data_IF_820933319969
#
_entry.id   IF_820933319969
#
_cell.length_a   1.000
_cell.length_b   1.000
_cell.length_c   1.000
_cell.angle_alpha   90.00
_cell.angle_beta   90.00
_cell.angle_gamma   90.00
#
_symmetry.space_group_name_H-M   'P 1'
#
loop_
_entity.id
_entity.type
_entity.pdbx_description
1 polymer ?
#
# COMPACT_ATOMS: atom_id res chain seq x y z
N UNK A 1 -19.56 -18.80 0.90
CA UNK A 1 -20.92 -17.41 0.18
C UNK A 1 -20.01 -17.12 -0.76
N UNK A 2 -21.02 -16.69 -2.17
CA UNK A 2 -19.94 -16.07 -3.14
C UNK A 2 -20.12 -14.59 -3.03
N UNK A 3 -19.58 -13.49 -3.71
CA UNK A 3 -19.75 -12.47 -4.29
C UNK A 3 -20.98 -12.31 -4.52
N UNK A 4 -21.58 -10.52 -3.58
CA UNK A 4 -23.28 -10.59 -3.42
C UNK A 4 -24.07 -11.54 -2.41
N UNK A 5 -23.56 -12.55 -2.01
CA UNK A 5 -24.06 -13.01 -1.33
C UNK A 5 -24.39 -13.03 -0.01
N UNK A 6 -25.64 -12.85 0.36
CA UNK A 6 -25.80 -11.99 1.54
C UNK A 6 -26.98 -13.51 2.45
N UNK A 7 -26.23 -14.04 3.80
CA UNK A 7 -26.46 -14.62 4.52
C UNK A 7 -26.20 -14.30 5.78
N UNK A 8 -27.42 -14.99 6.75
CA UNK A 8 -27.55 -14.99 8.59
C UNK A 8 -26.99 -16.10 8.73
N UNK A 9 -26.08 -15.82 9.80
CA UNK A 9 -25.58 -16.87 10.63
C UNK A 9 -25.57 -16.74 12.19
N UNK A 10 -26.38 -17.72 12.99
CA UNK A 10 -26.18 -18.13 14.50
C UNK A 10 -25.10 -18.39 14.59
N UNK A 11 -24.44 -17.78 15.80
CA UNK A 11 -23.23 -17.93 16.61
C UNK A 11 -23.63 -18.23 17.82
N UNK A 12 -23.27 -19.21 18.72
CA UNK A 12 -23.19 -20.45 19.59
C UNK A 12 -22.50 -19.26 20.83
N UNK A 13 -22.55 -19.30 21.91
CA UNK A 13 -21.71 -18.10 22.74
C UNK A 13 -20.22 -18.45 22.26
N UNK A 14 -19.38 -19.49 22.39
CA UNK A 14 -18.13 -20.48 21.88
C UNK A 14 -17.45 -19.60 21.01
N UNK A 15 -18.18 -19.21 19.49
CA UNK A 15 -18.18 -18.59 18.87
C UNK A 15 -18.48 -17.08 18.61
N UNK A 16 -19.06 -16.57 19.19
CA UNK A 16 -19.32 -14.90 19.19
C UNK A 16 -18.50 -14.30 20.76
N UNK A 17 -18.97 -13.69 21.12
CA UNK A 17 -18.40 -12.96 22.70
C UNK A 17 -18.40 -13.87 23.55
N UNK A 18 -18.84 -15.65 23.82
CA UNK A 18 -18.44 -15.77 25.10
C UNK A 18 -19.15 -15.52 26.50
N UNK A 19 -18.27 -15.58 27.62
CA UNK A 19 -18.44 -14.89 28.53
C UNK A 19 -17.94 -13.25 29.28
N UNK A 20 -18.10 -13.03 28.04
CA UNK A 20 -17.87 -11.00 27.61
C UNK A 20 -19.11 -10.32 27.61
N UNK A 21 -19.42 -9.66 28.85
CA UNK A 21 -20.66 -8.92 28.19
C UNK A 21 -19.94 -7.54 26.95
N UNK A 22 -20.46 -7.42 26.14
CA UNK A 22 -20.13 -6.30 25.25
C UNK A 22 -21.09 -5.55 25.26
N UNK A 23 -21.11 -4.43 26.04
CA UNK A 23 -21.76 -2.85 26.26
C UNK A 23 -22.75 -3.39 27.07
N UNK A 24 -24.02 -2.57 27.24
CA UNK A 24 -25.43 -2.91 27.74
C UNK A 24 -26.42 -3.83 26.79
N UNK A 25 -25.67 -3.99 25.39
CA UNK A 25 -26.74 -4.62 24.81
C UNK A 25 -26.73 -5.91 24.72
N UNK A 26 -25.61 -6.32 24.73
CA UNK A 26 -25.25 -7.86 24.29
C UNK A 26 -24.46 -8.22 25.79
N UNK A 27 -25.95 -9.29 26.51
CA UNK A 27 -25.42 -9.98 27.81
C UNK A 27 -24.15 -10.76 27.71
N UNK A 28 -23.48 -11.25 28.65
CA UNK A 28 -22.50 -12.69 28.79
C UNK A 28 -23.49 -13.93 27.85
N UNK A 29 -22.45 -14.86 27.64
CA UNK A 29 -23.46 -16.05 26.70
C UNK A 29 -24.44 -15.92 26.05
N UNK A 30 -24.25 -14.96 25.09
CA UNK A 30 -25.64 -14.87 24.19
C UNK A 30 -25.24 -15.37 22.92
N UNK A 31 -26.71 -15.83 22.17
CA UNK A 31 -25.92 -16.43 21.09
C UNK A 31 -26.61 -15.33 20.08
N UNK A 32 -25.66 -14.96 18.75
CA UNK A 32 -25.86 -14.01 18.25
C UNK A 32 -26.27 -13.89 16.70
N UNK A 33 -27.18 -13.38 15.82
CA UNK A 33 -27.31 -13.42 14.89
C UNK A 33 -26.57 -12.39 14.09
N UNK A 34 -25.80 -12.55 12.97
CA UNK A 34 -25.18 -12.04 12.26
C UNK A 34 -25.71 -12.17 9.95
N UNK A 35 -25.83 -10.88 10.40
CA UNK A 35 -26.06 -10.56 8.70
C UNK A 35 -24.92 -10.23 8.20
N UNK A 36 -24.65 -11.06 7.00
CA UNK A 36 -23.30 -10.65 6.40
C UNK A 36 -23.45 -11.03 5.39
N UNK A 37 -23.16 -10.04 4.77
CA UNK A 37 -22.90 -9.95 2.82
C UNK A 37 -21.52 -10.03 2.17
N UNK A 38 -21.04 -10.73 1.55
CA UNK A 38 -19.62 -10.79 0.85
C UNK A 38 -19.65 -9.84 -0.37
N UNK A 39 -19.15 -8.67 -0.04
CA UNK A 39 -18.52 -7.56 -1.21
C UNK A 39 -17.76 -7.63 -1.63
N UNK A 40 -16.81 -8.51 -1.36
CA UNK A 40 -15.60 -9.21 -2.51
C UNK A 40 -14.98 -10.13 -1.98
N UNK A 41 -14.41 -10.63 -2.59
CA UNK A 41 -13.53 -11.65 -2.51
C UNK A 41 -12.06 -11.68 -3.09
N UNK A 42 -11.17 -11.12 -2.19
CA UNK A 42 -9.77 -11.26 -3.04
C UNK A 42 -9.00 -12.97 -3.36
N UNK A 43 -8.68 -13.55 -3.90
CA UNK A 43 -7.87 -14.07 -3.99
C UNK A 43 -6.33 -14.19 -2.84
N UNK A 44 -5.43 -15.05 -2.79
CA UNK A 44 -4.06 -14.98 -1.77
C UNK A 44 -3.05 -14.04 -2.80
N UNK A 45 -3.05 -12.93 -2.01
CA UNK A 45 -1.98 -12.19 -2.86
C UNK A 45 -0.67 -12.79 -3.25
N UNK A 46 -0.45 -12.79 -4.39
CA UNK A 46 0.76 -13.02 -4.87
C UNK A 46 1.96 -12.83 -4.46
N UNK A 47 3.09 -13.40 -4.25
CA UNK A 47 4.34 -13.30 -3.38
C UNK A 47 4.58 -12.17 -4.19
N UNK A 48 5.09 -11.17 -4.12
CA UNK A 48 6.12 -10.20 -4.81
C UNK A 48 7.23 -11.04 -5.65
N UNK A 49 7.81 -12.49 -5.62
CA UNK A 49 8.38 -13.13 -6.34
C UNK A 49 8.21 -13.71 -7.03
N UNK A 50 6.58 -14.08 -6.95
CA UNK A 50 5.67 -14.97 -8.09
C UNK A 50 5.19 -13.86 -8.83
N UNK A 51 4.94 -12.77 -8.55
CA UNK A 51 4.81 -11.58 -10.01
C UNK A 51 5.43 -11.55 -10.75
N UNK A 52 4.30 -11.62 -12.12
CA UNK A 52 5.03 -11.12 -13.69
C UNK A 52 5.62 -9.55 -13.48
N UNK A 53 6.42 -9.54 -14.43
CA UNK A 53 6.99 -7.64 -14.42
C UNK A 53 5.52 -6.71 -14.74
N UNK A 54 4.54 -7.25 -15.60
CA UNK A 54 3.91 -6.46 -16.09
C UNK A 54 2.90 -6.51 -14.88
N UNK A 55 2.75 -7.05 -13.85
CA UNK A 55 2.15 -6.87 -12.56
C UNK A 55 2.36 -6.39 -11.49
N UNK A 56 3.44 -6.45 -11.75
CA UNK A 56 4.37 -5.72 -10.43
C UNK A 56 4.18 -4.16 -10.80
N UNK A 57 4.44 -3.89 -12.25
CA UNK A 57 4.49 -2.42 -12.99
C UNK A 57 2.95 -1.76 -12.37
N UNK A 58 1.69 -2.84 -12.82
CA UNK A 58 0.49 -2.30 -13.01
C UNK A 58 0.43 -2.17 -11.15
N UNK A 59 0.44 -2.39 -10.05
CA UNK A 59 0.16 -2.84 -9.06
C UNK A 59 1.22 -1.75 -8.59
N UNK A 60 2.61 -1.23 -8.79
CA UNK A 60 3.30 -0.12 -8.32
C UNK A 60 2.89 1.13 -8.68
N UNK A 61 1.77 1.05 -10.02
CA UNK A 61 1.03 2.42 -10.76
C UNK A 61 0.10 2.41 -9.66
N UNK A 62 -0.81 1.27 -9.07
CA UNK A 62 -2.08 1.59 -8.62
C UNK A 62 -1.24 2.44 -7.08
N UNK A 63 -0.29 1.54 -6.57
CA UNK A 63 0.22 2.22 -5.36
C UNK A 63 0.54 3.93 -5.38
N UNK A 64 1.00 4.15 -6.37
CA UNK A 64 1.87 5.47 -6.47
C UNK A 64 0.22 6.33 -6.52
N UNK A 65 -0.68 5.81 -7.46
CA UNK A 65 -1.94 6.60 -7.21
C UNK A 65 -2.87 6.96 -5.99
N UNK A 66 -3.00 5.92 -5.31
CA UNK A 66 -3.13 5.29 -4.07
C UNK A 66 -3.06 6.78 -2.96
N UNK A 67 -1.48 6.77 -3.62
CA UNK A 67 -0.36 7.56 -2.43
C UNK A 67 -0.42 9.01 -2.81
N UNK A 68 -0.86 9.56 -4.33
CA UNK A 68 -1.32 10.56 -4.48
C UNK A 68 -2.67 11.34 -4.11
N UNK A 69 -3.68 10.16 -3.93
CA UNK A 69 -4.88 11.01 -3.03
C UNK A 69 -4.88 11.46 -1.56
N UNK A 70 -3.81 9.91 -0.52
CA UNK A 70 -3.79 9.91 0.43
C UNK A 70 -2.78 11.61 0.74
N UNK A 71 -1.99 12.09 -0.41
CA UNK A 71 -0.92 13.15 -0.01
C UNK A 71 -2.26 14.57 -0.15
N UNK A 72 -3.15 14.77 -1.30
CA UNK A 72 -3.89 15.82 -1.29
C UNK A 72 -5.26 15.56 -0.44
N UNK A 73 -5.42 14.34 0.26
CA UNK A 73 -5.96 14.61 1.61
C UNK A 73 -5.53 14.86 2.76
N UNK A 74 -4.26 15.20 2.73
CA UNK A 74 -3.30 15.48 3.72
C UNK A 74 -2.79 14.22 4.66
N UNK A 75 -2.78 13.07 4.42
CA UNK A 75 -2.65 11.94 4.86
C UNK A 75 -1.31 11.45 4.64
N UNK A 76 0.16 12.20 5.15
CA UNK A 76 1.09 12.33 4.34
C UNK A 76 2.17 10.95 5.17
N UNK A 77 1.77 10.65 6.11
CA UNK A 77 1.53 9.01 6.60
C UNK A 77 1.50 7.91 5.85
N UNK A 78 0.02 7.83 5.48
CA UNK A 78 -0.44 6.92 4.61
C UNK A 78 -0.36 7.07 3.53
N UNK A 79 0.27 8.12 2.80
CA UNK A 79 1.04 8.61 1.41
C UNK A 79 2.14 8.38 1.00
N UNK A 80 3.08 7.95 2.48
CA UNK A 80 4.66 7.44 2.15
C UNK A 80 4.37 6.33 2.69
N UNK A 81 3.79 5.52 3.00
CA UNK A 81 3.33 3.79 3.28
C UNK A 81 2.87 3.24 1.78
N UNK A 82 2.01 4.09 0.88
CA UNK A 82 1.57 3.80 -0.04
C UNK A 82 2.85 3.67 -1.23
N UNK A 83 3.45 4.55 -1.22
CA UNK A 83 4.97 4.86 -2.27
C UNK A 83 6.14 3.93 -1.61
N UNK A 84 6.21 3.80 -0.42
CA UNK A 84 7.35 2.94 0.08
C UNK A 84 6.98 1.25 -0.22
N UNK A 85 5.54 0.75 -0.19
CA UNK A 85 5.09 -0.23 -0.76
C UNK A 85 5.11 -0.07 -2.50
N UNK A 86 4.89 0.89 -3.27
CA UNK A 86 4.79 0.71 -4.61
C UNK A 86 6.65 0.63 -4.53
N UNK A 87 7.62 1.12 -3.64
CA UNK A 87 8.73 0.76 -4.47
C UNK A 87 9.37 -0.64 -4.28
N UNK A 88 9.24 -1.44 -3.56
CA UNK A 88 9.17 -2.78 -3.03
C UNK A 88 8.57 -3.58 -4.38
N UNK A 89 7.87 -3.58 -5.04
CA UNK A 89 7.76 -3.63 -6.47
C UNK A 89 8.31 -3.26 -7.31
N UNK A 90 9.44 -2.47 -7.53
CA UNK A 90 9.71 -1.67 -8.50
C UNK A 90 11.66 -2.24 -8.16
N UNK A 91 12.08 -1.71 -7.18
CA UNK A 91 13.33 -1.61 -6.70
C UNK A 91 14.25 -3.08 -7.03
N UNK A 92 13.55 -4.28 -7.50
CA UNK A 92 14.38 -5.13 -7.89
C UNK A 92 14.88 -5.42 -9.46
N UNK A 93 14.34 -4.33 -10.19
CA UNK A 93 13.86 -4.41 -11.83
C UNK A 93 15.36 -3.39 -11.72
N UNK A 94 15.80 -2.29 -11.44
CA UNK A 94 16.48 -0.75 -11.50
C UNK A 94 18.13 -1.32 -11.47
N UNK A 95 18.40 -2.78 -10.69
CA UNK A 95 19.88 -2.65 -10.37
C UNK A 95 20.26 -4.07 -11.30
N UNK A 96 19.40 -4.68 -12.06
CA UNK A 96 19.22 -6.12 -13.02
C UNK A 96 19.35 -5.80 -14.62
N UNK A 97 18.71 -4.36 -15.16
CA UNK A 97 18.27 -4.62 -16.38
C UNK A 97 18.32 -3.23 -16.92
N UNK A 98 19.48 -2.45 -16.96
CA UNK A 98 19.52 -0.77 -17.23
C UNK A 98 18.91 -0.78 -18.63
N UNK A 99 18.55 -1.94 -19.84
CA UNK A 99 18.10 -1.51 -21.28
C UNK A 99 16.05 -1.74 -20.99
N UNK A 100 15.85 -2.88 -20.57
CA UNK A 100 14.53 -2.74 -20.58
C UNK A 100 13.42 -2.39 -19.88
N UNK A 101 13.84 -1.06 -18.85
CA UNK A 101 12.82 -0.88 -18.28
C UNK A 101 12.48 1.04 -18.36
N UNK A 102 12.49 1.26 -19.26
CA UNK A 102 11.98 3.01 -19.36
C UNK A 102 10.89 3.05 -18.22
N UNK A 103 10.01 2.48 -18.48
CA UNK A 103 8.78 2.97 -17.71
C UNK A 103 8.94 2.78 -16.22
N UNK A 104 9.54 1.62 -15.74
CA UNK A 104 9.97 1.12 -14.44
C UNK A 104 10.62 2.04 -13.77
N UNK A 105 11.64 2.89 -14.44
CA UNK A 105 12.38 3.76 -14.30
C UNK A 105 11.82 5.11 -14.21
N UNK A 106 11.10 5.48 -14.57
CA UNK A 106 10.27 6.91 -14.95
C UNK A 106 9.43 6.73 -13.59
N UNK A 107 8.54 5.19 -13.31
CA UNK A 107 7.80 5.10 -12.07
C UNK A 107 7.97 5.53 -11.08
N UNK A 108 9.71 4.71 -10.97
CA UNK A 108 9.95 4.21 -9.20
C UNK A 108 10.46 6.21 -9.08
N UNK A 109 11.25 6.84 -10.25
CA UNK A 109 11.40 8.33 -10.08
C UNK A 109 10.76 9.36 -9.64
N UNK A 110 8.92 9.29 -10.19
CA UNK A 110 7.97 9.89 -9.65
C UNK A 110 7.62 9.39 -8.34
N UNK A 111 7.94 8.14 -7.87
CA UNK A 111 7.60 7.57 -6.63
C UNK A 111 9.07 8.38 -5.68
N UNK A 112 9.95 8.17 -5.83
CA UNK A 112 10.90 8.82 -4.90
C UNK A 112 10.75 10.28 -4.72
N UNK A 113 10.35 11.24 -6.22
CA UNK A 113 10.20 12.44 -5.73
C UNK A 113 9.59 12.84 -5.07
N UNK A 114 7.64 11.90 -5.00
CA UNK A 114 6.57 12.26 -4.36
C UNK A 114 7.36 11.99 -2.89
N UNK A 115 8.05 11.04 -2.35
CA UNK A 115 8.63 10.30 -1.31
C UNK A 115 8.89 11.56 -0.84
N UNK A 116 10.24 12.41 -1.51
CA UNK A 116 10.78 13.52 -0.79
C UNK A 116 9.99 14.70 -0.58
N UNK A 117 9.26 15.11 -1.17
CA UNK A 117 7.55 16.13 -1.10
C UNK A 117 7.45 16.18 0.32
N UNK A 118 6.95 14.52 0.33
CA UNK A 118 5.93 13.91 1.61
C UNK A 118 6.86 14.14 2.97
N UNK A 119 8.02 13.51 2.93
CA UNK A 119 8.91 13.20 3.75
C UNK A 119 9.53 15.00 4.11
N UNK A 120 9.37 16.19 3.24
CA UNK A 120 9.55 17.56 3.58
C UNK A 120 8.62 18.28 4.28
N UNK A 121 7.33 17.70 3.69
CA UNK A 121 6.28 18.51 4.36
C UNK A 121 5.98 17.73 5.88
N UNK A 122 6.22 16.54 6.27
CA UNK A 122 6.58 16.02 7.65
C UNK A 122 7.90 16.53 8.14
N UNK A 123 8.43 17.34 7.85
CA UNK A 123 10.11 17.42 7.83
C UNK A 123 11.02 16.47 8.91
N UNK A 124 10.48 15.46 7.93
CA UNK A 124 11.66 14.47 8.20
C UNK A 124 12.69 14.53 7.36
N UNK A 125 13.70 15.41 6.81
CA UNK A 125 14.78 16.15 6.06
C UNK A 125 16.06 14.68 6.01
N UNK A 126 16.12 13.18 6.91
CA UNK A 126 17.26 12.60 6.93
C UNK A 126 16.30 11.38 5.79
N UNK A 127 15.19 11.37 5.80
CA UNK A 127 14.36 10.02 5.09
C UNK A 127 14.55 11.23 3.72
N UNK A 128 14.25 12.42 3.42
CA UNK A 128 14.20 13.18 2.07
C UNK A 128 15.70 12.89 1.42
N UNK A 129 16.93 12.77 2.20
CA UNK A 129 18.43 12.51 2.13
C UNK A 129 18.77 11.24 1.25
N UNK A 130 18.11 10.41 2.04
CA UNK A 130 17.55 8.96 1.73
C UNK A 130 17.26 8.56 0.28
N UNK A 131 15.90 8.89 0.26
CA UNK A 131 15.14 8.88 -1.08
C UNK A 131 15.73 9.99 -2.24
N UNK A 132 16.23 10.75 -2.11
CA UNK A 132 16.92 11.17 -3.05
C UNK A 132 17.96 10.57 -3.58
N UNK A 133 18.82 10.39 -2.59
CA UNK A 133 20.12 9.56 -3.17
C UNK A 133 19.50 7.97 -3.86
N UNK A 134 18.37 7.36 -3.33
CA UNK A 134 18.31 6.40 -4.26
C UNK A 134 17.32 6.93 -5.49
N UNK A 135 17.28 7.71 -5.54
CA UNK A 135 16.66 8.16 -6.95
C UNK A 135 17.95 8.68 -7.98
N UNK A 136 19.16 9.09 -7.40
CA UNK A 136 19.88 9.73 -8.43
C UNK A 136 21.16 8.51 -8.76
N UNK A 137 20.87 7.18 -8.29
CA UNK A 137 21.61 6.14 -8.57
C UNK A 137 21.12 5.25 -9.41
N UNK A 138 19.78 5.85 -9.74
CA UNK A 138 18.65 5.04 -10.47
C UNK A 138 19.42 5.93 -12.20
N UNK A 139 19.04 7.14 -12.04
CA UNK A 139 19.35 8.42 -13.26
C UNK A 139 20.17 9.55 -12.72
N UNK A 140 21.75 9.12 -13.12
CA UNK A 140 22.26 10.25 -12.96
C UNK A 140 22.09 11.45 -13.52
N UNK A 141 21.08 11.36 -14.48
CA UNK A 141 21.10 12.77 -15.35
C UNK A 141 19.34 13.58 -14.84
N UNK A 142 18.93 13.02 -13.68
CA UNK A 142 17.84 13.72 -13.24
C UNK A 142 17.92 15.10 -12.38
N UNK A 143 17.93 16.18 -12.68
CA UNK A 143 18.38 17.27 -12.25
C UNK A 143 16.88 17.54 -11.13
N UNK A 144 15.58 16.96 -11.11
CA UNK A 144 14.68 17.21 -10.05
C UNK A 144 15.52 16.66 -8.57
N UNK A 145 16.40 15.75 -8.58
CA UNK A 145 16.24 15.27 -7.39
C UNK A 145 17.42 15.58 -6.44
N UNK A 146 18.39 16.76 -7.22
CA UNK A 146 19.64 17.34 -6.49
C UNK A 146 19.14 18.70 -6.01
N UNK A 147 17.98 19.01 -6.14
CA UNK A 147 17.03 20.05 -5.08
C UNK A 147 16.58 19.64 -4.16
N UNK A 148 16.47 18.09 -3.66
CA UNK A 148 16.13 18.14 -2.49
C UNK A 148 17.69 17.88 -1.74
N UNK A 149 18.75 17.74 -2.03
CA UNK A 149 19.98 17.25 -1.49
C UNK A 149 20.84 18.79 -1.00
#
# INVERSE_FOLDING_TARGET
MKVGEKSEFIFSPDYAYGKQKVNDLIPEISTLTFEIELLEAKGPKKEISDMEYEEKVAEGKRLKEEGVEKYKAGDYKGAREKWDEACKYIDRYINKYADYEKEACEMYQAVLTNLCNCCNKMKEYYAVIVYANKGIKVNEKLPKLFYFI
#
